data_IF_298445104627
#
_entry.id   IF_298445104627
#
_cell.length_a   1.000
_cell.length_b   1.000
_cell.length_c   1.000
_cell.angle_alpha   90.00
_cell.angle_beta   90.00
_cell.angle_gamma   90.00
#
_symmetry.space_group_name_H-M   'P 1'
#
loop_
_entity.id
_entity.type
_entity.pdbx_description
1 polymer ?
#
# COMPACT_ATOMS: atom_id res chain seq x y z
N UNK A 1 8.58 18.56 28.09
CA UNK A 1 7.50 18.73 27.12
C UNK A 1 7.29 17.54 26.59
N UNK A 2 7.04 16.79 26.42
CA UNK A 2 6.35 15.61 25.80
C UNK A 2 5.53 15.98 24.42
N UNK A 3 6.18 16.15 23.75
CA UNK A 3 5.35 16.24 22.00
C UNK A 3 4.53 15.38 21.55
N UNK A 4 3.51 15.53 21.78
CA UNK A 4 2.83 14.34 21.37
C UNK A 4 2.35 14.46 19.88
N UNK A 5 3.04 13.14 19.47
CA UNK A 5 3.21 13.26 17.77
C UNK A 5 1.28 13.26 17.52
N UNK A 6 1.27 13.90 16.69
CA UNK A 6 -0.04 13.72 16.14
C UNK A 6 0.31 12.66 14.82
N UNK A 7 -0.48 11.25 14.81
CA UNK A 7 -0.15 10.25 14.21
C UNK A 7 -1.36 10.56 13.44
N UNK A 8 -0.76 10.70 11.63
CA UNK A 8 -1.07 11.06 10.65
C UNK A 8 -2.15 9.80 9.46
N UNK A 9 -2.60 9.97 8.93
CA UNK A 9 -3.70 8.76 8.47
C UNK A 9 -2.22 8.37 7.87
N UNK A 10 -1.36 9.17 6.63
CA UNK A 10 -0.35 8.12 6.12
C UNK A 10 0.48 7.49 6.86
N UNK A 11 0.63 7.61 8.40
CA UNK A 11 1.66 6.86 9.37
C UNK A 11 0.74 6.07 9.35
N UNK A 12 -0.74 5.52 9.97
CA UNK A 12 -1.58 4.39 9.88
C UNK A 12 -1.28 3.27 8.18
N UNK A 13 -1.75 4.37 7.76
CA UNK A 13 -1.25 3.22 6.58
C UNK A 13 0.03 3.06 6.22
N UNK A 14 1.11 3.47 6.33
CA UNK A 14 2.63 2.92 6.45
C UNK A 14 2.65 1.91 7.03
N UNK A 15 2.28 2.06 8.40
CA UNK A 15 2.34 0.92 9.42
C UNK A 15 1.62 -0.16 8.96
N UNK A 16 0.37 0.07 8.50
CA UNK A 16 -0.94 -1.44 8.23
C UNK A 16 -0.15 -1.48 6.88
N UNK A 17 0.27 -1.46 5.95
CA UNK A 17 1.09 -1.64 4.37
C UNK A 17 1.95 -2.29 5.03
N UNK A 18 3.22 -1.97 5.92
CA UNK A 18 4.19 -2.93 6.46
C UNK A 18 4.29 -4.02 7.12
N UNK A 19 2.47 -4.16 7.46
CA UNK A 19 2.16 -5.58 7.79
C UNK A 19 1.62 -6.00 6.99
N UNK A 20 0.82 -5.77 6.01
CA UNK A 20 0.54 -6.26 5.03
C UNK A 20 1.06 -7.18 3.87
N UNK A 21 2.03 -6.75 3.40
CA UNK A 21 3.16 -6.86 2.27
C UNK A 21 4.23 -7.37 3.05
N UNK A 22 4.17 -8.84 3.37
CA UNK A 22 5.71 -9.78 3.56
C UNK A 22 5.97 -10.08 2.57
N UNK A 23 5.84 -10.42 1.78
CA UNK A 23 6.11 -11.21 0.90
C UNK A 23 6.72 -10.68 -0.68
N UNK A 24 7.83 -10.77 -1.38
CA UNK A 24 7.99 -10.06 -1.89
C UNK A 24 7.20 -10.33 -3.70
N UNK A 25 6.87 -9.37 -4.19
CA UNK A 25 6.51 -9.28 -5.89
C UNK A 25 7.40 -8.69 -6.97
N UNK A 26 8.55 -8.53 -6.68
CA UNK A 26 9.19 -7.97 -7.64
C UNK A 26 8.93 -6.71 -8.33
N UNK A 27 8.31 -5.63 -7.56
CA UNK A 27 8.06 -4.43 -8.66
C UNK A 27 7.68 -3.13 -7.36
N UNK A 28 7.43 -1.68 -7.75
CA UNK A 28 7.34 -0.66 -6.80
C UNK A 28 6.00 -0.42 -7.28
N UNK A 29 5.14 -0.60 -5.92
CA UNK A 29 3.55 -0.07 -5.97
C UNK A 29 3.91 1.37 -4.80
N UNK A 30 2.71 2.29 -5.59
CA UNK A 30 2.48 3.59 -5.28
C UNK A 30 1.27 3.14 -4.27
N UNK A 31 0.75 3.68 -3.22
CA UNK A 31 -0.85 3.70 -2.94
C UNK A 31 -0.57 5.00 -2.64
N UNK A 32 -1.86 5.63 -3.08
CA UNK A 32 -1.99 6.92 -3.19
C UNK A 32 -3.40 7.12 -2.97
N UNK A 33 -3.69 7.59 -1.17
CA UNK A 33 -5.16 7.75 -0.79
C UNK A 33 -5.35 8.81 -0.98
N UNK A 34 -6.84 9.15 -1.12
CA UNK A 34 -7.03 10.50 -0.97
C UNK A 34 -6.83 11.23 -0.19
N UNK A 35 -6.88 12.83 -0.77
CA UNK A 35 -6.64 13.82 0.11
C UNK A 35 -5.07 13.53 1.22
N UNK A 36 -4.67 12.82 1.54
CA UNK A 36 -3.13 12.75 1.86
C UNK A 36 -1.92 12.47 0.90
N UNK A 37 -0.91 12.20 1.58
CA UNK A 37 0.58 11.93 0.51
C UNK A 37 0.57 10.31 0.84
N UNK A 38 1.11 10.11 -0.62
CA UNK A 38 1.24 8.49 -0.76
C UNK A 38 2.65 7.89 -0.48
N UNK A 39 2.13 6.76 -0.12
CA UNK A 39 3.82 5.95 0.40
C UNK A 39 3.60 4.73 -0.96
N UNK A 40 4.87 4.11 -0.63
CA UNK A 40 5.16 3.37 -1.49
C UNK A 40 5.79 2.26 -1.12
N UNK A 41 6.15 1.12 -1.24
CA UNK A 41 6.02 -0.58 -1.18
C UNK A 41 6.97 -1.15 -2.33
N UNK A 42 8.07 -1.04 -1.62
CA UNK A 42 9.11 -1.79 -2.82
C UNK A 42 9.29 -3.28 -2.70
N UNK A 43 8.33 -3.94 -3.52
CA UNK A 43 8.56 -5.33 -3.17
C UNK A 43 9.42 -6.16 -4.40
N UNK A 44 10.32 -5.07 -4.44
CA UNK A 44 11.97 -6.46 -5.01
C UNK A 44 12.51 -6.91 -4.00
N UNK A 45 12.17 -6.39 -2.77
CA UNK A 45 13.05 -6.86 -1.68
C UNK A 45 12.36 -7.53 -1.00
N UNK A 46 12.89 -8.92 0.29
CA UNK A 46 12.44 -9.43 1.21
C UNK A 46 13.55 -8.74 2.68
N UNK A 47 12.36 -8.68 3.39
CA UNK A 47 11.10 -7.85 3.60
C UNK A 47 10.98 -6.97 2.54
N UNK A 48 9.64 -6.66 2.20
CA UNK A 48 9.27 -5.53 1.17
C UNK A 48 9.44 -4.15 1.85
N UNK A 49 10.19 -3.29 1.54
CA UNK A 49 10.44 -1.78 2.09
C UNK A 49 9.11 -1.33 2.43
N UNK A 50 8.39 -0.29 3.03
CA UNK A 50 7.54 0.84 3.00
C UNK A 50 7.87 2.49 3.32
N UNK A 51 7.48 3.00 2.39
CA UNK A 51 8.12 4.55 2.83
C UNK A 51 7.47 6.01 1.97
N UNK A 52 7.53 6.77 2.63
CA UNK A 52 6.81 8.07 2.44
C UNK A 52 7.22 8.81 0.82
N UNK A 53 8.88 8.34 0.49
CA UNK A 53 9.15 8.31 -0.38
C UNK A 53 9.65 7.13 -1.74
N UNK A 54 9.67 7.46 -2.73
CA UNK A 54 9.90 6.31 -3.83
C UNK A 54 11.27 6.11 -3.43
N UNK A 55 11.49 4.17 -3.70
CA UNK A 55 12.35 3.38 -3.28
C UNK A 55 13.55 4.29 -4.71
N UNK A 56 14.68 4.62 -4.83
CA UNK A 56 15.94 4.41 -5.55
C UNK A 56 16.10 3.79 -6.74
N UNK A 57 16.19 4.27 -8.11
CA UNK A 57 16.70 3.89 -8.99
C UNK A 57 15.03 3.04 -9.67
N UNK A 58 13.77 3.14 -9.40
CA UNK A 58 13.02 2.73 -10.44
C UNK A 58 11.56 3.67 -9.79
N UNK A 59 10.76 4.01 -10.75
CA UNK A 59 9.57 4.87 -10.49
C UNK A 59 8.38 3.30 -10.25
N UNK A 60 7.47 3.91 -9.27
CA UNK A 60 6.18 2.87 -9.52
C UNK A 60 5.41 2.35 -10.35
N UNK A 61 5.56 1.21 -10.81
CA UNK A 61 4.88 0.63 -12.30
C UNK A 61 3.59 0.38 -12.07
N UNK A 62 2.77 0.17 -10.67
CA UNK A 62 1.35 0.51 -10.41
C UNK A 62 1.05 1.27 -9.69
N UNK A 63 0.05 1.69 -9.67
CA UNK A 63 -0.26 2.73 -8.44
C UNK A 63 -1.47 2.25 -8.17
N UNK A 64 -2.42 2.27 -6.85
CA UNK A 64 -3.77 2.25 -6.05
C UNK A 64 -3.85 3.52 -5.48
N UNK A 65 -5.04 3.66 -6.05
CA UNK A 65 -6.03 5.13 -5.69
C UNK A 65 -7.01 4.80 -4.97
N UNK A 66 -7.47 5.14 -3.69
CA UNK A 66 -8.43 4.48 -3.09
C UNK A 66 -8.88 5.89 -1.66
N UNK A 67 -9.72 5.75 -0.98
CA UNK A 67 -9.93 6.79 0.36
C UNK A 67 -9.08 5.86 1.23
N UNK A 68 -8.64 6.42 2.54
CA UNK A 68 -7.62 5.80 2.88
C UNK A 68 -8.40 5.04 3.86
N UNK A 69 -9.93 4.79 4.69
CA UNK A 69 -10.26 4.11 5.16
C UNK A 69 -10.69 2.35 4.23
N UNK A 70 -10.71 2.44 2.84
CA UNK A 70 -10.23 1.61 1.90
C UNK A 70 -9.07 0.38 1.88
N UNK A 71 -8.19 1.45 1.56
CA UNK A 71 -6.90 1.59 1.52
C UNK A 71 -6.50 0.42 3.10
N UNK A 72 -7.30 0.73 4.09
CA UNK A 72 -6.56 0.29 5.70
C UNK A 72 -7.74 -1.00 5.75
N UNK A 73 -8.52 -1.16 5.20
CA UNK A 73 -9.41 -2.43 4.67
C UNK A 73 -8.46 -3.99 4.23
N UNK A 74 -8.22 -3.26 2.92
CA UNK A 74 -7.02 -3.84 2.06
C UNK A 74 -6.14 -4.76 2.56
N UNK A 75 -5.71 -3.76 3.59
CA UNK A 75 -4.26 -4.30 4.23
C UNK A 75 -4.21 -4.82 5.50
N UNK A 76 -5.64 -5.10 5.60
CA UNK A 76 -6.32 -5.89 6.80
C UNK A 76 -6.75 -7.40 6.37
N UNK A 77 -6.17 -8.04 4.77
CA UNK A 77 -6.27 -9.14 4.11
C UNK A 77 -7.92 -9.32 4.08
N UNK A 78 -7.78 -10.39 3.61
CA UNK A 78 -9.14 -11.33 3.28
C UNK A 78 -9.27 -10.97 1.28
N UNK A 79 -10.93 -10.89 1.46
CA UNK A 79 -11.52 -10.47 -0.20
C UNK A 79 -11.41 -8.82 -0.28
N UNK A 80 -10.72 -8.16 0.72
CA UNK A 80 -11.39 -6.17 0.93
C UNK A 80 -10.19 -6.31 -0.70
N UNK A 81 -9.32 -6.43 -0.69
CA UNK A 81 -8.22 -5.91 -2.26
C UNK A 81 -9.75 -6.29 -3.38
N UNK A 82 -10.01 -7.71 -3.68
CA UNK A 82 -11.15 -8.30 -4.84
C UNK A 82 -12.02 -6.78 -4.95
N UNK A 83 -13.04 -6.72 -3.75
CA UNK A 83 -14.32 -6.46 -3.51
C UNK A 83 -13.73 -5.04 -3.97
N UNK A 84 -12.89 -4.11 -3.16
CA UNK A 84 -12.89 -2.79 -3.43
C UNK A 84 -12.43 -2.55 -4.87
N UNK A 85 -11.67 -2.97 -5.58
CA UNK A 85 -11.26 -3.32 -6.79
C UNK A 85 -12.88 -3.61 -7.95
N UNK A 86 -13.25 -4.22 -7.78
CA UNK A 86 -14.87 -4.69 -8.10
C UNK A 86 -15.93 -3.71 -8.04
N UNK A 87 -16.13 -3.40 -7.13
CA UNK A 87 -16.56 -2.12 -6.76
C UNK A 87 -16.52 -1.23 -7.21
N UNK A 88 -15.60 -0.49 -7.26
CA UNK A 88 -15.14 0.72 -8.06
C UNK A 88 -14.34 1.46 -6.55
N UNK A 89 -14.14 1.27 -5.47
CA UNK A 89 -14.15 1.68 -4.71
C UNK A 89 -12.46 2.17 -4.40
N UNK A 90 -11.45 1.29 -5.34
CA UNK A 90 -10.21 1.01 -5.48
C UNK A 90 -10.14 1.21 -7.21
N UNK A 91 -9.38 1.97 -7.78
CA UNK A 91 -8.74 2.64 -8.84
C UNK A 91 -7.18 2.18 -8.60
N UNK A 92 -6.80 0.98 -9.94
CA UNK A 92 -5.48 0.49 -10.26
C UNK A 92 -5.03 0.90 -11.89
N UNK A 93 -3.92 1.75 -11.28
CA UNK A 93 -3.47 2.11 -12.73
C UNK A 93 -2.01 1.64 -13.20
N UNK A 94 -1.13 1.58 -14.16
CA UNK A 94 -0.25 0.78 -14.47
C UNK A 94 0.07 -0.23 -14.53
N UNK A 95 1.14 -0.88 -14.58
CA UNK A 95 1.26 -2.83 -15.07
C UNK A 95 0.36 -3.53 -13.65
N UNK A 96 -0.69 -3.69 -14.28
CA UNK A 96 -1.63 -4.68 -13.28
C UNK A 96 -0.49 -6.16 -13.11
N UNK A 97 0.38 -6.56 -14.01
CA UNK A 97 1.26 -7.81 -13.87
C UNK A 97 1.59 -8.21 -12.45
N UNK A 98 2.03 -6.79 -11.58
CA UNK A 98 2.18 -6.64 -10.14
C UNK A 98 1.05 -7.47 -9.69
N UNK A 99 -0.48 -7.39 -9.87
CA UNK A 99 -1.35 -7.76 -8.84
C UNK A 99 -1.40 -9.31 -9.08
N UNK A 100 -1.16 -9.80 -9.92
CA UNK A 100 -1.27 -11.49 -10.17
C UNK A 100 0.09 -12.09 -8.96
N UNK A 101 0.86 -11.12 -8.72
CA UNK A 101 2.10 -11.37 -7.85
C UNK A 101 1.74 -11.49 -6.57
N UNK A 102 0.81 -10.37 -6.04
CA UNK A 102 0.65 -9.75 -4.46
C UNK A 102 0.03 -10.96 -3.85
N UNK A 103 0.92 -11.22 -3.04
CA UNK A 103 0.06 -11.74 -1.40
C UNK A 103 -0.02 -10.88 -0.34
N UNK A 104 -1.21 -10.64 0.25
CA UNK A 104 -1.18 -9.89 1.09
C UNK A 104 -0.83 -10.57 2.24
N UNK A 105 -0.54 -10.71 3.47
CA UNK A 105 -0.80 -11.45 4.86
C UNK A 105 -2.07 -10.18 5.58
N UNK A 106 -2.43 -11.10 6.37
CA UNK A 106 -3.56 -10.30 7.15
C UNK A 106 -2.75 -10.12 8.36
N UNK A 107 -2.45 -8.84 8.60
CA UNK A 107 -2.25 -8.49 10.14
C UNK A 107 -2.84 -9.14 11.13
N UNK A 108 -2.37 -9.94 11.88
CA UNK A 108 -3.51 -10.44 12.89
C UNK A 108 -4.26 -9.25 14.25
#
# INVERSE_FOLDING_TARGET
MRQTEIVTATDLLLAAAAGAFRKPFGAVLKIAPEGAPAIFVDGRTDPCAVAHSPPGGAPPVCVWRAGADTLLRIFQGGRALESAYLSGRLKISGDMSVMARLILESSP
#
